data_IF_902856233468
#
_entry.id   IF_902856233468
#
_cell.length_a   1.000
_cell.length_b   1.000
_cell.length_c   1.000
_cell.angle_alpha   90.00
_cell.angle_beta   90.00
_cell.angle_gamma   90.00
#
_symmetry.space_group_name_H-M   'P 1'
#
loop_
_entity.id
_entity.type
_entity.pdbx_description
1 polymer ?
#
# COMPACT_ATOMS: atom_id res chain seq x y z
N UNK A 1 -37.62 58.86 -6.59
CA UNK A 1 -36.37 58.74 -5.73
C UNK A 1 -36.44 57.00 -5.17
N UNK A 2 -38.00 56.80 -4.72
CA UNK A 2 -38.33 55.65 -3.82
C UNK A 2 -37.53 54.16 -4.62
N UNK A 3 -37.98 54.44 -5.60
CA UNK A 3 -37.88 52.59 -6.68
C UNK A 3 -35.71 52.72 -6.52
N UNK A 4 -35.41 53.71 -6.53
CA UNK A 4 -33.75 53.50 -6.85
C UNK A 4 -33.43 53.00 -5.22
N UNK A 5 -33.65 52.93 -4.15
CA UNK A 5 -33.78 53.03 -3.09
C UNK A 5 -33.96 51.73 -2.56
N UNK A 6 -35.12 50.86 -3.03
CA UNK A 6 -35.48 49.81 -2.98
C UNK A 6 -34.93 49.11 -3.77
N UNK A 7 -34.68 49.01 -4.84
CA UNK A 7 -34.10 48.36 -5.60
C UNK A 7 -32.08 48.18 -4.62
N UNK A 8 -31.62 49.32 -4.37
CA UNK A 8 -30.36 49.19 -3.56
C UNK A 8 -30.57 48.36 -2.50
N UNK A 9 -31.69 48.66 -1.95
CA UNK A 9 -31.68 47.92 -0.44
C UNK A 9 -31.65 46.25 -1.09
N UNK A 10 -32.36 45.68 -1.85
CA UNK A 10 -32.50 44.40 -2.42
C UNK A 10 -31.38 44.03 -3.07
N UNK A 11 -30.00 44.67 -3.40
CA UNK A 11 -28.85 44.48 -4.06
C UNK A 11 -28.14 44.41 -3.02
N UNK A 12 -28.21 44.88 -2.06
CA UNK A 12 -27.27 44.87 -0.64
C UNK A 12 -27.48 43.37 0.05
N UNK A 13 -28.44 42.85 0.37
CA UNK A 13 -29.34 42.35 0.70
C UNK A 13 -29.04 40.54 -0.14
N UNK A 14 -29.28 40.85 -1.51
CA UNK A 14 -28.74 39.71 -2.15
C UNK A 14 -26.87 39.52 -2.25
N UNK A 15 -25.80 40.58 -2.09
CA UNK A 15 -24.56 40.44 -1.84
C UNK A 15 -24.42 40.30 -0.93
N UNK A 16 -24.75 40.33 0.31
CA UNK A 16 -24.89 39.80 1.66
C UNK A 16 -25.55 38.07 1.81
N UNK A 17 -26.06 37.67 1.35
CA UNK A 17 -27.04 36.51 1.07
C UNK A 17 -25.86 35.12 0.18
N UNK A 18 -25.60 36.22 -0.56
CA UNK A 18 -24.34 35.56 -1.87
C UNK A 18 -22.79 35.17 -0.91
N UNK A 19 -22.94 36.12 -0.01
CA UNK A 19 -21.34 36.05 0.38
C UNK A 19 -21.51 35.41 1.62
N UNK A 20 -22.59 35.11 2.19
CA UNK A 20 -23.13 34.12 3.06
C UNK A 20 -23.16 32.69 3.00
N UNK A 21 -23.68 32.39 1.14
CA UNK A 21 -23.71 31.37 0.40
C UNK A 21 -21.94 30.79 0.15
N UNK A 22 -21.47 31.59 0.09
CA UNK A 22 -19.78 31.65 -0.03
C UNK A 22 -19.37 31.16 1.69
N UNK A 23 -20.15 30.03 1.99
CA UNK A 23 -18.67 29.73 3.54
C UNK A 23 -17.93 29.06 3.28
N UNK A 24 -17.35 28.75 1.57
CA UNK A 24 -16.13 28.00 1.32
C UNK A 24 -15.36 29.30 1.91
N UNK A 25 -14.76 29.04 3.13
CA UNK A 25 -13.23 29.27 3.96
C UNK A 25 -12.42 29.47 2.84
N UNK A 26 -11.20 30.22 2.88
CA UNK A 26 -10.32 30.74 1.74
C UNK A 26 -9.39 29.42 2.08
N UNK A 27 -9.69 28.21 2.07
CA UNK A 27 -8.50 26.98 2.14
C UNK A 27 -7.12 27.44 1.78
N UNK A 28 -6.46 27.38 3.15
CA UNK A 28 -5.01 28.25 2.60
C UNK A 28 -4.16 26.22 2.47
N UNK A 29 -4.21 25.88 1.41
CA UNK A 29 -3.96 24.52 0.93
C UNK A 29 -1.98 24.68 1.75
N UNK A 30 -1.59 25.80 1.63
CA UNK A 30 -0.12 25.41 2.26
C UNK A 30 -0.55 25.10 3.45
N UNK A 31 -0.81 25.52 4.40
CA UNK A 31 -1.71 24.98 6.20
C UNK A 31 -1.72 23.20 5.87
N UNK A 32 -2.65 22.84 4.96
CA UNK A 32 -3.06 21.80 4.96
C UNK A 32 -1.86 20.93 4.52
N UNK A 33 -1.03 21.32 3.58
CA UNK A 33 0.02 20.41 3.14
C UNK A 33 0.95 20.24 4.02
N UNK A 34 1.30 21.02 4.90
CA UNK A 34 1.88 21.03 6.12
C UNK A 34 1.66 20.01 7.09
N UNK A 35 0.56 20.55 7.62
CA UNK A 35 -0.46 19.94 8.54
C UNK A 35 -0.43 17.93 7.92
N UNK A 36 -0.35 17.93 6.69
CA UNK A 36 -0.28 16.48 6.19
C UNK A 36 1.10 15.64 5.92
N UNK A 37 1.99 16.86 5.85
CA UNK A 37 3.40 16.63 5.53
C UNK A 37 3.45 15.92 7.18
N UNK A 38 3.35 16.81 7.94
CA UNK A 38 3.56 16.29 9.94
C UNK A 38 3.27 14.56 9.95
N UNK A 39 1.91 14.75 9.71
CA UNK A 39 1.08 13.54 9.46
C UNK A 39 1.41 12.15 9.39
N UNK A 40 1.97 12.61 7.93
CA UNK A 40 2.51 11.52 7.27
C UNK A 40 3.96 11.24 7.65
N UNK A 41 4.78 12.04 7.87
CA UNK A 41 6.21 11.72 8.87
C UNK A 41 5.87 10.94 10.35
N UNK A 42 4.72 11.25 10.92
CA UNK A 42 4.07 10.49 12.03
C UNK A 42 3.70 8.85 11.86
N UNK A 43 3.45 9.16 10.71
CA UNK A 43 2.74 7.86 10.32
C UNK A 43 3.60 6.83 9.41
N UNK A 44 4.66 7.07 8.77
CA UNK A 44 5.72 6.15 8.58
C UNK A 44 6.68 5.87 9.95
N UNK A 45 6.89 6.43 10.75
CA UNK A 45 7.35 6.37 11.86
C UNK A 45 7.05 5.15 12.97
N UNK A 46 5.57 5.60 12.69
CA UNK A 46 4.59 4.38 13.93
C UNK A 46 4.74 3.16 12.89
N UNK A 47 4.80 2.69 11.39
CA UNK A 47 4.54 2.11 11.01
C UNK A 47 6.13 1.33 10.74
N UNK A 48 7.34 2.03 10.51
CA UNK A 48 8.79 1.28 10.85
C UNK A 48 8.68 0.87 12.29
N UNK A 49 7.87 1.12 13.31
CA UNK A 49 8.32 1.28 15.06
C UNK A 49 9.82 1.87 15.23
N UNK A 50 10.15 3.21 14.25
CA UNK A 50 10.83 4.10 14.37
C UNK A 50 10.34 5.28 15.54
N UNK A 51 11.36 6.02 16.45
CA UNK A 51 10.78 7.16 17.23
C UNK A 51 11.09 7.96 16.89
N UNK A 52 12.53 8.38 15.81
CA UNK A 52 12.98 8.93 15.18
C UNK A 52 13.53 8.80 13.45
N UNK A 53 13.75 9.91 12.67
CA UNK A 53 14.45 9.13 12.05
C UNK A 53 16.07 9.06 11.75
N UNK A 54 16.52 7.88 11.01
CA UNK A 54 17.92 7.43 11.09
C UNK A 54 18.89 8.52 10.76
N UNK A 55 19.58 8.63 11.44
CA UNK A 55 21.12 9.28 11.47
C UNK A 55 21.89 9.28 10.35
N UNK A 56 22.07 8.54 9.86
CA UNK A 56 22.71 8.23 8.88
C UNK A 56 22.52 8.16 7.72
N UNK A 57 22.61 9.17 6.21
CA UNK A 57 22.08 8.83 5.11
C UNK A 57 23.62 8.68 3.89
N UNK A 58 24.08 7.63 3.97
CA UNK A 58 25.28 7.14 2.89
C UNK A 58 24.85 8.12 1.71
N UNK A 59 25.53 8.41 1.13
CA UNK A 59 25.53 9.19 -0.57
C UNK A 59 24.90 8.54 -1.49
N UNK A 60 23.92 8.97 -2.63
CA UNK A 60 23.44 7.86 -3.14
C UNK A 60 24.17 7.04 -4.29
N UNK A 61 24.46 5.86 -3.81
CA UNK A 61 25.12 4.99 -4.32
C UNK A 61 23.97 4.11 -5.49
N UNK A 62 24.90 3.40 -6.63
CA UNK A 62 23.73 2.44 -7.27
C UNK A 62 23.70 1.48 -6.14
N UNK A 63 21.82 1.09 -6.29
CA UNK A 63 21.57 -0.21 -5.64
C UNK A 63 21.60 -1.51 -5.90
N UNK A 64 22.44 -2.55 -5.53
CA UNK A 64 22.04 -3.54 -6.39
C UNK A 64 20.69 -4.21 -7.17
N UNK A 65 20.84 -4.93 -7.74
CA UNK A 65 19.82 -5.27 -9.23
C UNK A 65 18.84 -6.52 -8.56
N UNK A 66 19.27 -7.34 -7.28
CA UNK A 66 18.44 -7.93 -6.68
C UNK A 66 17.39 -6.86 -5.64
N UNK A 67 17.79 -6.17 -5.25
CA UNK A 67 17.02 -5.27 -4.51
C UNK A 67 16.13 -4.75 -5.26
N UNK A 68 16.64 -3.70 -6.40
CA UNK A 68 15.71 -3.53 -7.62
C UNK A 68 14.57 -4.22 -8.10
N UNK A 69 15.11 -5.71 -8.19
CA UNK A 69 13.88 -6.81 -8.57
C UNK A 69 12.78 -6.84 -7.63
N UNK A 70 13.40 -6.80 -6.28
CA UNK A 70 12.70 -7.33 -5.43
C UNK A 70 11.38 -6.12 -4.99
N UNK A 71 11.84 -4.48 -5.02
CA UNK A 71 11.23 -3.47 -4.88
C UNK A 71 10.19 -3.52 -6.23
N UNK A 72 10.26 -3.81 -7.48
CA UNK A 72 9.57 -4.12 -8.79
C UNK A 72 8.78 -4.88 -8.42
N UNK A 73 8.67 -5.68 -7.94
CA UNK A 73 8.05 -7.03 -8.08
C UNK A 73 6.86 -6.80 -7.18
N UNK A 74 7.76 -5.80 -5.82
CA UNK A 74 6.60 -5.90 -4.10
C UNK A 74 5.95 -4.14 -4.87
N UNK A 75 6.16 -3.74 -5.38
CA UNK A 75 5.31 -2.64 -6.00
C UNK A 75 4.13 -3.10 -6.64
N UNK A 76 4.28 -4.02 -7.77
CA UNK A 76 2.99 -4.52 -8.53
C UNK A 76 2.35 -5.38 -7.95
N UNK A 77 2.74 -6.14 -6.63
CA UNK A 77 2.10 -6.96 -5.87
C UNK A 77 1.29 -6.17 -4.93
N UNK A 78 1.40 -4.73 -4.67
CA UNK A 78 0.97 -4.18 -3.53
C UNK A 78 -0.24 -3.65 -4.65
N UNK A 79 -0.10 -3.27 -5.79
CA UNK A 79 -0.76 -2.87 -6.52
C UNK A 79 -2.04 -3.41 -6.88
N UNK A 80 -1.91 -4.84 -7.06
CA UNK A 80 -2.75 -6.07 -7.58
C UNK A 80 -3.60 -5.47 -6.23
N UNK A 81 -3.07 -5.64 -4.79
CA UNK A 81 -3.82 -5.63 -3.60
C UNK A 81 -4.66 -4.87 -3.77
N UNK A 82 -4.03 -3.20 -3.80
CA UNK A 82 -4.93 -2.16 -4.13
C UNK A 82 -6.15 -2.45 -4.26
N UNK A 83 -5.76 -2.54 -5.77
CA UNK A 83 -7.19 -2.96 -6.76
C UNK A 83 -8.05 -4.13 -6.38
N UNK A 84 -7.94 -5.22 -5.85
CA UNK A 84 -8.36 -6.06 -4.87
C UNK A 84 -9.72 -5.73 -3.65
N UNK A 85 -8.72 -4.92 -2.90
CA UNK A 85 -9.29 -4.15 -1.92
C UNK A 85 -10.85 -3.11 -2.55
N UNK A 86 -9.79 -2.33 -3.05
CA UNK A 86 -11.29 -1.43 -4.25
C UNK A 86 -12.57 -2.24 -4.51
N UNK A 87 -11.71 -3.37 -5.12
CA UNK A 87 -12.93 -4.02 -5.70
C UNK A 87 -13.93 -5.28 -4.34
N UNK A 88 -13.29 -5.41 -3.70
CA UNK A 88 -14.33 -5.87 -2.83
C UNK A 88 -14.51 -5.10 -1.50
N UNK A 89 -14.67 -4.04 -2.23
CA UNK A 89 -14.74 -2.89 -0.96
C UNK A 89 -14.14 -3.21 0.79
N UNK A 90 -13.72 -4.05 0.64
CA UNK A 90 -12.56 -4.37 2.20
C UNK A 90 -12.55 -3.13 2.72
N UNK A 91 -12.69 -2.95 4.03
CA UNK A 91 -12.92 -1.96 4.96
C UNK A 91 -11.93 -2.03 6.13
N UNK A 92 -11.98 -3.72 6.71
CA UNK A 92 -11.14 -3.74 7.91
C UNK A 92 -9.92 -4.49 7.48
N UNK A 93 -8.85 -3.58 8.39
CA UNK A 93 -7.69 -3.78 7.95
C UNK A 93 -7.33 -4.47 9.49
N UNK A 94 -6.48 -5.57 9.46
CA UNK A 94 -5.86 -5.95 10.83
C UNK A 94 -4.88 -5.75 11.44
N UNK A 95 -4.56 -5.71 12.92
CA UNK A 95 -3.02 -4.62 13.37
C UNK A 95 -2.10 -5.21 12.79
N UNK A 96 -2.34 -6.53 12.66
CA UNK A 96 -0.81 -7.08 12.21
C UNK A 96 -0.27 -6.33 10.79
N UNK A 97 -1.37 -5.96 9.82
CA UNK A 97 -0.98 -5.47 8.36
C UNK A 97 -0.76 -3.76 8.68
N UNK A 98 -1.15 -3.44 10.06
CA UNK A 98 -0.82 -1.70 9.81
C UNK A 98 0.57 -1.60 10.09
N UNK A 99 1.40 -2.38 10.75
CA UNK A 99 2.78 -2.28 10.71
C UNK A 99 4.08 -2.63 9.49
N UNK A 100 5.02 -2.12 8.88
CA UNK A 100 5.90 -2.43 7.89
C UNK A 100 6.37 -4.01 8.00
N UNK A 101 6.67 -4.92 6.94
CA UNK A 101 6.74 -6.15 7.03
C UNK A 101 8.28 -6.14 6.30
N UNK A 102 8.98 -6.83 6.53
CA UNK A 102 10.51 -7.19 5.95
C UNK A 102 10.45 -8.17 4.81
N UNK A 103 10.58 -7.92 3.26
CA UNK A 103 10.52 -8.35 2.30
C UNK A 103 11.10 -9.75 1.56
N UNK A 104 10.99 -10.56 1.50
CA UNK A 104 12.45 -11.89 1.31
C UNK A 104 12.10 -12.33 -0.06
N UNK A 105 12.89 -12.54 -1.06
CA UNK A 105 12.90 -13.17 -2.74
C UNK A 105 13.36 -14.43 -2.35
N UNK A 106 12.31 -16.11 -2.06
CA UNK A 106 12.85 -17.35 -2.01
C UNK A 106 12.88 -17.51 -3.49
N UNK A 107 13.93 -18.18 -4.32
CA UNK A 107 14.15 -18.53 -5.99
C UNK A 107 14.01 -19.96 -5.89
N UNK A 108 12.68 -20.58 -6.14
CA UNK A 108 12.44 -22.03 -6.18
C UNK A 108 13.58 -22.43 -7.49
N UNK A 109 14.50 -23.82 -6.80
CA UNK A 109 15.15 -24.27 -7.07
C UNK A 109 14.25 -25.23 -8.85
N UNK A 110 14.89 -24.95 -10.09
CA UNK A 110 14.62 -25.47 -10.90
C UNK A 110 14.67 -27.12 -11.26
N UNK A 111 13.39 -26.94 -11.58
CA UNK A 111 12.59 -28.96 -11.74
C UNK A 111 13.54 -29.29 -12.96
N UNK A 112 14.56 -30.18 -12.82
CA UNK A 112 15.14 -30.92 -14.16
C UNK A 112 14.54 -32.25 -13.96
N UNK A 113 13.58 -32.41 -14.53
CA UNK A 113 13.23 -33.62 -15.05
C UNK A 113 14.12 -35.08 -15.66
N UNK A 114 15.34 -35.34 -14.51
CA UNK A 114 16.35 -36.68 -14.84
C UNK A 114 14.78 -37.64 -15.07
N UNK A 115 15.27 -38.51 -15.96
CA UNK A 115 14.87 -39.96 -16.62
C UNK A 115 14.35 -40.83 -15.45
N UNK A 116 13.37 -40.26 -13.92
CA UNK A 116 13.10 -41.34 -13.56
C UNK A 116 11.31 -40.78 -12.21
N UNK A 117 10.93 -42.11 -12.82
CA UNK A 117 9.54 -42.08 -12.64
C UNK A 117 8.81 -41.46 -10.98
N UNK A 118 9.47 -40.72 -10.53
CA UNK A 118 8.53 -40.08 -9.08
C UNK A 118 8.52 -38.66 -9.46
N UNK A 119 7.59 -38.46 -9.19
CA UNK A 119 6.99 -36.38 -9.41
C UNK A 119 6.73 -35.73 -7.57
N UNK A 120 7.94 -35.69 -7.84
CA UNK A 120 7.81 -34.86 -6.57
C UNK A 120 7.50 -33.23 -6.19
N UNK A 121 6.16 -33.22 -5.23
CA UNK A 121 5.22 -31.67 -5.35
C UNK A 121 5.85 -31.77 -4.01
N UNK A 122 6.39 -30.12 -3.65
CA UNK A 122 6.01 -29.89 -2.53
C UNK A 122 5.47 -28.64 -2.72
N UNK A 123 4.31 -29.25 -1.34
CA UNK A 123 3.08 -28.74 -1.25
C UNK A 123 3.28 -28.12 -0.03
N UNK A 124 2.91 -26.87 -0.14
CA UNK A 124 3.10 -26.07 1.48
C UNK A 124 1.43 -26.30 1.93
N UNK A 125 1.64 -27.59 3.15
CA UNK A 125 0.79 -27.67 3.78
C UNK A 125 0.96 -26.59 4.93
N UNK A 126 -0.12 -25.78 5.20
CA UNK A 126 -0.49 -24.89 6.70
C UNK A 126 -0.30 -23.49 6.14
N UNK A 127 -1.39 -23.31 6.94
CA UNK A 127 -2.16 -21.45 6.62
C UNK A 127 -0.72 -20.49 7.52
N UNK A 128 0.38 -21.06 7.99
CA UNK A 128 1.55 -20.70 8.27
C UNK A 128 2.66 -21.16 7.46
N UNK A 129 3.34 -19.88 6.97
CA UNK A 129 5.10 -20.13 6.29
C UNK A 129 5.97 -20.86 7.29
N UNK A 130 5.56 -21.56 8.42
CA UNK A 130 6.45 -22.62 9.25
C UNK A 130 6.99 -24.21 8.48
N UNK A 131 6.58 -24.85 7.43
CA UNK A 131 7.13 -25.74 7.03
C UNK A 131 6.81 -26.29 5.60
N UNK A 132 8.04 -26.67 4.90
CA UNK A 132 7.50 -27.20 3.25
C UNK A 132 7.88 -28.42 3.70
N UNK A 133 6.89 -29.45 3.18
CA UNK A 133 6.45 -30.44 3.19
C UNK A 133 6.67 -31.42 2.22
N UNK A 134 7.87 -31.74 1.64
CA UNK A 134 7.84 -32.13 -0.05
C UNK A 134 7.32 -33.49 0.16
N UNK A 135 6.44 -34.13 -0.80
CA UNK A 135 5.92 -35.37 -0.89
C UNK A 135 6.23 -35.98 -2.14
N UNK A 136 6.90 -37.08 -2.21
CA UNK A 136 7.07 -37.64 -3.02
C UNK A 136 6.33 -38.73 -3.54
N UNK A 137 5.84 -39.01 -4.33
CA UNK A 137 4.61 -39.94 -5.29
C UNK A 137 5.35 -40.60 -6.01
N UNK A 138 5.33 -41.69 -5.95
CA UNK A 138 6.06 -42.44 -6.61
C UNK A 138 4.90 -44.00 -7.20
N UNK A 139 3.98 -43.36 -7.56
CA UNK A 139 2.81 -44.23 -8.30
C UNK A 139 3.02 -44.79 -9.86
N UNK A 140 3.58 -46.09 -9.36
CA UNK A 140 3.34 -47.21 -10.40
C UNK A 140 4.74 -47.51 -10.99
N UNK A 141 4.95 -48.71 -10.13
CA UNK A 141 5.65 -49.77 -10.94
C UNK A 141 5.59 -51.01 -9.41
N UNK A 142 4.55 -52.29 -10.16
CA UNK A 142 4.43 -53.17 -9.21
C UNK A 142 6.19 -53.83 -10.52
N UNK A 143 6.74 -54.65 -9.36
CA UNK A 143 8.17 -54.91 -9.89
C UNK A 143 8.12 -56.65 -9.80
N UNK A 144 8.35 -57.32 -10.69
CA UNK A 144 8.06 -59.02 -10.77
C UNK A 144 9.20 -59.46 -9.41
#
# INVERSE_FOLDING_TARGET
MNVFLVVLFLTLDLATVALSLSTCSTLDMEQFRKKRIEAIRGQILSKLKLSSPPEDFPEPGEVSRDIVAIYNSTRDLLQEKANERAATCERQRSEEEYYAKEVHKIDMQPFYPSESKCVCYCMCVGACFSAITCVCDCSGKSFP
#
